data_IF_445939434310
#
_entry.id   IF_445939434310
#
_cell.length_a   1.000
_cell.length_b   1.000
_cell.length_c   1.000
_cell.angle_alpha   90.00
_cell.angle_beta   90.00
_cell.angle_gamma   90.00
#
_symmetry.space_group_name_H-M   'P 1'
#
loop_
_entity.id
_entity.type
_entity.pdbx_description
1 polymer ?
#
# COMPACT_ATOMS: atom_id res chain seq x y z
N UNK A 1 -3.61 -17.60 8.11
CA UNK A 1 -2.32 -16.46 7.71
C UNK A 1 -2.34 -15.35 8.35
N UNK A 2 -1.66 -14.75 9.49
CA UNK A 2 -1.59 -13.50 9.86
C UNK A 2 -0.35 -12.48 8.91
N UNK A 3 -0.97 -11.52 8.33
CA UNK A 3 -0.22 -10.51 7.63
C UNK A 3 0.12 -9.57 9.06
N UNK A 4 1.46 -9.22 9.13
CA UNK A 4 2.01 -8.04 10.15
C UNK A 4 1.46 -7.06 9.42
N UNK A 5 0.52 -6.42 9.99
CA UNK A 5 -0.03 -4.49 9.06
C UNK A 5 1.46 -3.73 9.86
N UNK A 6 1.59 -2.95 9.17
CA UNK A 6 2.72 -2.07 9.08
C UNK A 6 2.30 -1.31 10.56
N UNK A 7 3.55 -1.48 11.42
CA UNK A 7 3.45 -0.56 12.86
C UNK A 7 3.74 0.80 12.86
N UNK A 8 4.73 1.55 11.57
CA UNK A 8 4.77 2.82 11.26
C UNK A 8 5.47 3.04 9.90
N UNK A 9 5.22 4.36 9.18
CA UNK A 9 4.91 4.80 7.79
C UNK A 9 6.23 4.22 7.37
N UNK A 10 7.58 3.92 8.07
CA UNK A 10 8.58 3.53 7.18
C UNK A 10 8.46 1.95 6.85
N UNK A 11 7.43 1.45 7.78
CA UNK A 11 7.17 0.01 7.59
C UNK A 11 6.48 -0.30 5.70
N UNK A 12 5.34 0.82 5.77
CA UNK A 12 4.67 1.22 4.34
C UNK A 12 5.83 1.21 3.34
N UNK A 13 6.36 2.27 3.53
CA UNK A 13 7.72 2.57 2.43
C UNK A 13 8.71 1.25 1.83
N UNK A 14 9.21 0.59 3.28
CA UNK A 14 9.45 -0.86 3.26
C UNK A 14 9.10 -1.85 2.40
N UNK A 15 7.89 -2.20 2.62
CA UNK A 15 6.65 -2.92 2.35
C UNK A 15 6.56 -2.70 1.19
N UNK A 16 6.34 -1.34 0.24
CA UNK A 16 6.16 -1.06 -1.28
C UNK A 16 7.28 -1.53 -2.14
N UNK A 17 8.39 -1.14 -1.29
CA UNK A 17 10.02 -0.98 -1.77
C UNK A 17 10.37 -2.71 -2.41
N UNK A 18 9.73 -3.44 -1.39
CA UNK A 18 10.41 -4.73 -1.39
C UNK A 18 9.70 -5.40 -2.81
N UNK A 19 8.54 -4.87 -3.23
CA UNK A 19 7.85 -4.62 -4.67
C UNK A 19 7.90 -4.29 -5.16
N UNK A 20 9.12 -3.61 -5.48
CA UNK A 20 9.55 -2.38 -6.19
C UNK A 20 8.71 -1.34 -6.87
N UNK A 21 7.69 -0.93 -5.90
CA UNK A 21 7.08 0.16 -5.71
C UNK A 21 8.12 1.54 -5.05
N UNK A 22 8.27 2.57 -5.09
CA UNK A 22 8.86 3.42 -4.47
C UNK A 22 7.63 4.51 -4.33
N UNK A 23 6.99 4.60 -3.29
CA UNK A 23 6.50 5.66 -2.80
C UNK A 23 7.58 6.60 -1.83
N UNK A 24 7.00 7.97 -1.75
CA UNK A 24 7.09 8.99 -0.79
C UNK A 24 6.01 8.98 -0.02
N UNK A 25 6.29 10.24 1.45
CA UNK A 25 5.97 9.84 2.40
C UNK A 25 4.39 10.18 2.46
N UNK A 26 3.92 11.30 1.06
CA UNK A 26 2.58 11.81 1.42
C UNK A 26 1.72 10.43 0.71
N UNK A 27 2.12 9.15 0.23
CA UNK A 27 1.47 8.06 -0.40
C UNK A 27 1.78 7.11 0.78
N UNK A 28 2.75 6.81 1.66
CA UNK A 28 2.62 6.28 2.82
C UNK A 28 2.01 6.31 3.57
N UNK A 29 1.97 7.53 4.04
CA UNK A 29 0.87 8.08 5.62
C UNK A 29 -0.37 7.73 4.90
N UNK A 30 -1.34 7.89 4.20
CA UNK A 30 -2.77 6.96 4.16
C UNK A 30 -3.04 6.23 4.13
N UNK A 31 -1.67 5.49 3.21
CA UNK A 31 -2.06 3.54 3.61
C UNK A 31 -1.69 3.26 5.15
N UNK A 32 -0.94 3.60 5.44
CA UNK A 32 -0.90 3.41 7.26
C UNK A 32 -1.58 3.54 7.70
N UNK A 33 -2.59 4.99 7.78
CA UNK A 33 -3.75 5.02 8.53
C UNK A 33 -5.04 4.31 7.85
N UNK A 34 -5.27 4.48 6.49
CA UNK A 34 -5.89 3.46 6.33
C UNK A 34 -6.19 1.86 6.79
N UNK A 35 -5.05 1.18 6.81
CA UNK A 35 -4.93 0.05 7.92
C UNK A 35 -4.96 0.19 9.17
N UNK A 36 -4.07 1.04 9.61
CA UNK A 36 -4.36 1.27 11.55
C UNK A 36 -5.54 1.28 11.84
N UNK A 37 -6.63 2.36 11.17
CA UNK A 37 -7.90 2.63 11.63
C UNK A 37 -8.93 1.95 10.89
N UNK A 38 -8.58 0.62 10.00
CA UNK A 38 -9.25 -0.06 9.34
C UNK A 38 -10.32 0.70 8.54
N UNK A 39 -9.80 1.65 7.77
CA UNK A 39 -10.74 2.06 7.29
C UNK A 39 -10.35 1.89 5.33
N UNK A 40 -11.79 1.86 4.45
CA UNK A 40 -11.20 1.40 2.88
C UNK A 40 -10.26 2.99 2.60
N UNK A 41 -9.17 2.90 1.65
CA UNK A 41 -8.78 3.74 0.77
C UNK A 41 -9.14 3.69 -0.60
N UNK A 42 -9.42 4.60 -0.92
CA UNK A 42 -9.49 5.37 -2.57
C UNK A 42 -8.53 6.17 -2.82
N UNK A 43 -7.75 5.83 -3.90
CA UNK A 43 -6.83 6.36 -5.08
C UNK A 43 -7.13 6.82 -6.29
N UNK A 44 -7.38 8.35 -5.95
CA UNK A 44 -7.27 8.87 -7.14
C UNK A 44 -6.28 9.54 -7.90
N UNK A 45 -5.98 9.83 -9.34
CA UNK A 45 -5.05 10.57 -10.02
C UNK A 45 -5.19 10.28 -11.42
N UNK A 46 -4.28 10.54 -12.36
CA UNK A 46 -4.14 10.23 -13.60
C UNK A 46 -4.48 9.25 -14.29
N UNK A 47 -4.64 8.65 -15.40
CA UNK A 47 -4.29 7.33 -16.35
C UNK A 47 -2.99 7.30 -16.20
N UNK A 48 -2.29 6.10 -16.08
CA UNK A 48 -1.24 5.85 -15.96
C UNK A 48 0.10 6.37 -14.86
N UNK A 49 -0.17 6.53 -13.66
CA UNK A 49 0.18 7.23 -12.67
C UNK A 49 0.44 6.18 -11.42
N UNK A 50 0.45 5.03 -11.52
CA UNK A 50 0.68 3.90 -10.82
C UNK A 50 -0.42 3.10 -10.13
N UNK A 51 -1.56 3.64 -9.91
CA UNK A 51 -2.65 3.34 -9.40
C UNK A 51 -2.97 1.92 -9.46
N UNK A 52 -2.96 1.12 -10.38
CA UNK A 52 -3.02 0.02 -10.50
C UNK A 52 -2.02 -1.38 -9.74
N UNK A 53 -0.57 -0.26 -9.72
CA UNK A 53 0.67 -1.27 -9.73
C UNK A 53 0.50 -1.18 -8.18
N UNK A 54 0.36 0.27 -7.49
CA UNK A 54 0.17 0.12 -6.13
C UNK A 54 -0.85 -0.80 -5.60
N UNK A 55 -1.96 -1.17 -5.98
CA UNK A 55 -2.87 -1.75 -5.48
C UNK A 55 -1.96 -3.27 -5.54
N UNK A 56 -1.18 -3.98 -6.48
CA UNK A 56 -0.61 -4.98 -6.59
C UNK A 56 0.69 -5.34 -5.71
N UNK A 57 1.49 -4.28 -5.64
CA UNK A 57 2.38 -4.02 -4.72
C UNK A 57 2.20 -4.22 -3.46
N UNK A 58 0.75 -3.40 -2.67
CA UNK A 58 0.40 -3.56 -0.99
C UNK A 58 -0.60 -5.58 -1.14
N UNK A 59 -1.16 -5.68 -2.19
CA UNK A 59 -1.57 -6.97 -2.40
C UNK A 59 -0.21 -8.36 -2.16
N UNK A 60 0.98 -8.44 -2.67
CA UNK A 60 1.85 -8.93 -2.61
C UNK A 60 2.55 -8.68 -1.54
N UNK A 61 2.97 -7.40 -1.01
CA UNK A 61 3.69 -7.07 0.08
C UNK A 61 2.72 -7.32 1.20
N UNK A 62 1.59 -7.43 1.07
CA UNK A 62 0.77 -7.90 2.54
C UNK A 62 0.17 -9.56 2.26
N UNK A 63 0.45 -10.17 1.39
CA UNK A 63 0.01 -11.49 0.64
C UNK A 63 -1.42 -11.78 0.71
N UNK A 64 -1.97 -10.58 0.84
CA UNK A 64 -3.37 -11.38 0.18
C UNK A 64 -3.67 -10.98 -0.99
N UNK A 65 -5.35 -11.19 -1.20
CA UNK A 65 -5.98 -11.66 -2.54
C UNK A 65 -5.84 -10.23 -3.75
N UNK A 66 -5.67 -9.83 -4.87
CA UNK A 66 -6.04 -8.64 -5.34
C UNK A 66 -7.25 -9.00 -6.19
N UNK A 67 -8.65 -8.57 -6.10
CA UNK A 67 -9.90 -8.29 -6.37
C UNK A 67 -9.62 -7.28 -7.46
N UNK A 68 -10.10 -7.94 -8.74
CA UNK A 68 -10.28 -7.32 -9.64
C UNK A 68 -11.83 -6.92 -10.69
#
# INVERSE_FOLDING_TARGET
MKYSTPESIEDVQNLLRDQVYISDRALAVPIFLAMKLRRPLFLEGEAGVGKTEIARALAHGLGTNLIR
#
